data_IF_231676145956
#
_entry.id   IF_231676145956
#
_cell.length_a   1.000
_cell.length_b   1.000
_cell.length_c   1.000
_cell.angle_alpha   90.00
_cell.angle_beta   90.00
_cell.angle_gamma   90.00
#
_symmetry.space_group_name_H-M   'P 1'
#
loop_
_entity.id
_entity.type
_entity.pdbx_description
1 polymer ?
#
# COMPACT_ATOMS: atom_id res chain seq x y z
N UNK A 1 -2.77 5.83 2.60
CA UNK A 1 -1.76 4.34 2.06
C UNK A 1 -3.09 3.00 2.06
N UNK A 2 -3.08 2.70 3.54
CA UNK A 2 -3.94 1.80 4.17
C UNK A 2 -5.36 1.48 3.21
N UNK A 3 -6.28 2.54 2.96
CA UNK A 3 -7.55 2.33 2.04
C UNK A 3 -7.17 2.30 0.82
N UNK A 4 -6.31 2.79 -0.10
CA UNK A 4 -5.71 2.70 -1.45
C UNK A 4 -5.34 1.22 -1.36
N UNK A 5 -4.43 0.48 -0.39
CA UNK A 5 -3.91 -0.90 -0.54
C UNK A 5 -5.42 -1.88 -0.93
N UNK A 6 -6.41 -1.62 0.33
CA UNK A 6 -7.78 -2.63 0.45
C UNK A 6 -8.10 -1.91 -0.89
N UNK A 7 -8.46 -1.30 -1.37
CA UNK A 7 -9.02 -0.83 -2.91
C UNK A 7 -8.45 -1.61 -3.51
N UNK A 8 -6.71 -1.19 -3.64
CA UNK A 8 -6.21 -1.64 -4.76
C UNK A 8 -6.02 -3.63 -4.71
N UNK A 9 -6.41 -3.97 -3.78
CA UNK A 9 -6.54 -5.60 -3.21
C UNK A 9 -7.55 -6.13 -4.14
N UNK A 10 -8.95 -5.02 -4.06
CA UNK A 10 -10.47 -5.85 -4.36
C UNK A 10 -10.33 -5.20 -5.65
N UNK A 11 -9.98 -4.29 -6.37
CA UNK A 11 -9.57 -3.84 -7.30
C UNK A 11 -9.00 -4.97 -8.49
N UNK A 12 -7.67 -5.13 -7.91
CA UNK A 12 -6.80 -5.73 -8.61
C UNK A 12 -7.21 -7.35 -8.72
N UNK A 13 -7.53 -8.10 -7.67
CA UNK A 13 -7.68 -9.11 -7.70
C UNK A 13 -6.85 -10.31 -7.31
N UNK A 14 -5.59 -9.17 -6.35
CA UNK A 14 -4.32 -9.73 -5.74
C UNK A 14 -4.80 -10.07 -4.55
N UNK A 15 -4.40 -10.70 -3.78
CA UNK A 15 -4.55 -10.96 -2.26
C UNK A 15 -3.06 -10.71 -1.37
N UNK A 16 -1.86 -11.23 -2.58
CA UNK A 16 -0.40 -11.35 -2.16
C UNK A 16 0.38 -10.55 -3.41
N UNK A 17 0.94 -9.97 -2.63
CA UNK A 17 1.47 -9.02 -3.59
C UNK A 17 2.34 -7.52 -2.88
N UNK A 18 2.42 -6.76 -4.03
CA UNK A 18 2.94 -5.02 -3.78
C UNK A 18 2.04 -4.35 -4.26
N UNK A 19 1.45 -2.51 -3.77
CA UNK A 19 0.38 -2.17 -3.81
C UNK A 19 1.39 -0.74 -4.29
N UNK A 20 1.36 0.07 -4.98
CA UNK A 20 2.04 1.39 -5.35
C UNK A 20 0.37 2.07 -5.54
N UNK A 21 0.31 3.14 -4.83
CA UNK A 21 -0.43 4.30 -5.38
C UNK A 21 0.54 5.12 -5.46
N UNK A 22 0.51 6.09 -6.71
CA UNK A 22 0.55 7.12 -7.01
C UNK A 22 -0.15 8.42 -7.33
N UNK A 23 0.02 9.03 -6.08
CA UNK A 23 -1.07 10.39 -6.49
C UNK A 23 -0.20 11.47 -7.00
N UNK A 24 -0.38 12.63 -6.38
CA UNK A 24 0.07 14.03 -6.99
C UNK A 24 1.48 14.17 -6.69
N UNK A 25 1.81 14.30 -5.14
CA UNK A 25 2.77 14.56 -4.76
C UNK A 25 3.93 13.25 -4.19
N UNK A 26 3.34 12.11 -3.95
CA UNK A 26 4.08 10.67 -3.13
C UNK A 26 3.60 9.67 -3.87
N UNK A 27 3.99 8.83 -3.90
CA UNK A 27 4.18 7.04 -4.09
C UNK A 27 3.98 6.43 -2.93
N UNK A 28 3.02 6.19 -3.03
CA UNK A 28 2.89 4.98 -1.18
C UNK A 28 3.12 3.67 -1.79
N UNK A 29 4.02 2.47 -1.45
CA UNK A 29 4.13 1.68 -1.49
C UNK A 29 3.73 0.41 0.20
N UNK A 30 3.14 -0.34 -0.11
CA UNK A 30 2.75 -1.37 0.46
C UNK A 30 2.97 -3.03 0.27
N UNK A 31 3.13 -3.58 1.28
CA UNK A 31 2.61 -5.50 0.66
C UNK A 31 1.14 -5.63 1.14
N UNK A 32 0.71 -6.58 0.48
CA UNK A 32 -0.36 -7.40 0.77
C UNK A 32 -0.07 -8.64 0.94
N UNK A 33 -1.07 -9.24 2.43
CA UNK A 33 -0.52 -11.09 2.45
C UNK A 33 -2.29 -11.14 2.98
N UNK A 34 -2.81 -12.12 2.26
CA UNK A 34 -3.75 -12.54 2.05
C UNK A 34 -5.20 -11.26 1.90
N UNK A 35 -5.03 -10.35 1.28
CA UNK A 35 -5.63 -9.26 0.78
C UNK A 35 -5.33 -8.13 1.65
N UNK A 36 -4.59 -7.97 3.34
CA UNK A 36 -4.67 -7.36 3.83
C UNK A 36 -3.20 -6.63 4.39
N UNK A 37 -3.11 -4.57 3.96
CA UNK A 37 -1.56 -4.98 4.08
C UNK A 37 -0.94 -5.49 5.79
N UNK A 38 0.17 -6.13 5.22
CA UNK A 38 1.66 -6.45 5.89
C UNK A 38 1.75 -5.60 6.94
N UNK A 39 1.75 -5.78 8.41
CA UNK A 39 2.19 -5.21 9.59
C UNK A 39 3.51 -5.26 9.82
N UNK A 40 4.11 -3.88 9.68
CA UNK A 40 5.07 -3.68 10.39
C UNK A 40 5.82 -4.47 11.87
N UNK A 41 7.07 -5.10 11.33
CA UNK A 41 7.64 -6.25 12.30
C UNK A 41 8.11 -5.49 13.91
N UNK A 42 8.19 -4.05 13.71
CA UNK A 42 9.33 -2.87 14.69
C UNK A 42 8.40 -2.33 15.26
N UNK A 43 8.45 -1.96 16.72
CA UNK A 43 7.85 -0.67 17.37
C UNK A 43 8.22 0.53 16.32
N UNK A 44 6.90 0.70 15.84
CA UNK A 44 7.38 1.97 15.37
C UNK A 44 6.80 2.99 16.21
N UNK A 45 7.74 4.75 15.67
CA UNK A 45 8.09 5.41 16.23
C UNK A 45 7.00 6.76 15.59
N UNK A 46 6.08 6.88 16.73
CA UNK A 46 4.81 7.92 16.40
C UNK A 46 5.01 9.29 17.03
N UNK A 47 5.39 10.29 16.78
CA UNK A 47 5.73 12.17 17.16
C UNK A 47 6.98 11.53 17.87
N UNK A 48 8.15 10.55 17.80
CA UNK A 48 9.18 10.63 18.53
C UNK A 48 9.21 8.76 20.04
N UNK A 49 8.03 8.49 20.31
CA UNK A 49 7.56 7.83 21.06
C UNK A 49 7.31 6.31 20.27
N UNK A 50 8.11 5.77 20.45
CA UNK A 50 8.26 4.10 20.26
C UNK A 50 6.83 3.48 20.95
N UNK A 51 6.02 3.15 19.70
CA UNK A 51 4.83 2.34 20.50
C UNK A 51 4.88 0.56 19.35
N UNK A 52 3.94 0.38 20.62
CA UNK A 52 3.39 -1.27 19.94
C UNK A 52 2.15 -0.99 19.14
N UNK A 53 2.15 0.01 18.75
CA UNK A 53 1.12 0.35 17.71
C UNK A 53 1.33 -0.44 16.57
N UNK A 54 0.06 -1.18 15.60
CA UNK A 54 0.14 -2.24 15.09
C UNK A 54 -0.42 -1.56 13.10
N UNK A 55 0.73 -0.99 12.98
CA UNK A 55 0.80 0.01 11.83
C UNK A 55 1.31 -0.92 10.78
N UNK A 56 0.25 -0.40 9.33
CA UNK A 56 0.90 -1.19 8.21
C UNK A 56 2.20 -0.90 8.08
N UNK A 57 2.62 -1.38 7.23
CA UNK A 57 4.25 -1.28 6.69
C UNK A 57 4.27 -0.91 5.29
N UNK A 58 4.30 0.30 5.47
CA UNK A 58 4.33 1.59 4.51
C UNK A 58 5.84 2.40 4.01
N UNK A 59 5.83 1.98 2.91
CA UNK A 59 7.16 3.06 2.12
C UNK A 59 6.61 4.05 1.43
N UNK A 60 7.08 5.55 1.68
CA UNK A 60 6.51 6.74 0.84
C UNK A 60 8.08 7.13 0.38
N UNK A 61 7.94 7.44 -1.11
CA UNK A 61 8.44 8.32 -1.56
C UNK A 61 8.33 9.77 -2.47
N UNK A 62 8.93 10.47 -2.42
CA UNK A 62 8.60 11.96 -2.72
C UNK A 62 8.28 12.06 -4.39
N UNK A 63 7.51 11.33 -5.17
CA UNK A 63 7.37 10.51 -6.14
C UNK A 63 5.90 10.88 -6.60
N UNK A 64 5.42 12.02 -7.31
CA UNK A 64 4.10 11.83 -8.16
C UNK A 64 3.37 12.75 -9.19
N UNK A 65 2.48 12.56 -9.48
CA UNK A 65 2.23 13.50 -11.04
C UNK A 65 2.65 14.45 -11.03
N UNK A 66 2.57 15.74 -9.74
CA UNK A 66 2.78 17.19 -9.81
C UNK A 66 4.67 16.99 -9.19
N UNK A 67 5.43 16.16 -9.11
CA UNK A 67 6.94 16.27 -9.05
C UNK A 67 7.01 17.05 -9.71
N UNK A 68 8.17 18.07 -9.32
CA UNK A 68 8.65 18.80 -10.12
C UNK A 68 10.10 18.08 -10.92
N UNK A 69 10.46 18.36 -12.58
CA UNK A 69 11.23 18.08 -12.57
C UNK A 69 12.86 18.95 -12.80
N UNK A 70 13.84 18.68 -12.21
CA UNK A 70 14.95 19.21 -12.13
C UNK A 70 16.14 18.49 -12.76
N UNK A 71 16.27 19.45 -13.46
CA UNK A 71 17.74 19.86 -14.97
C UNK A 71 18.88 19.91 -14.55
N UNK A 72 19.81 19.18 -14.97
CA UNK A 72 21.30 19.14 -14.08
C UNK A 72 21.92 19.19 -13.09
N UNK A 73 21.78 17.90 -11.95
CA UNK A 73 21.42 16.50 -13.00
C UNK A 73 19.92 16.20 -12.91
N UNK A 74 19.75 15.67 -13.97
CA UNK A 74 17.93 15.09 -13.83
C UNK A 74 17.44 14.80 -12.41
N UNK A 75 16.46 15.10 -12.31
CA UNK A 75 16.22 14.47 -10.93
C UNK A 75 14.69 14.78 -10.66
N UNK A 76 13.42 14.17 -10.23
CA UNK A 76 12.46 14.41 -9.89
C UNK A 76 11.74 14.40 -8.11
N UNK A 77 11.47 15.77 -7.76
CA UNK A 77 11.13 16.23 -6.79
C UNK A 77 12.08 16.38 -6.08
N UNK A 78 11.92 16.08 -4.42
CA UNK A 78 11.07 16.18 -3.66
C UNK A 78 9.81 17.12 -3.93
N UNK A 79 10.26 17.85 -4.03
CA UNK A 79 9.06 19.00 -4.64
C UNK A 79 8.15 18.83 -5.43
N UNK A 80 6.98 19.36 -5.13
CA UNK A 80 5.66 18.83 -5.90
C UNK A 80 4.55 20.19 -5.89
N UNK A 81 3.95 20.25 -7.13
CA UNK A 81 3.03 21.42 -7.21
C UNK A 81 1.92 21.03 -6.61
N UNK A 82 1.75 19.60 -6.15
CA UNK A 82 0.67 19.05 -5.42
C UNK A 82 -0.77 19.42 -6.20
N UNK A 83 -1.57 20.00 -4.85
CA UNK A 83 -3.18 20.48 -5.40
C UNK A 83 -3.14 21.45 -6.50
N UNK A 84 -1.78 22.20 -6.93
CA UNK A 84 -1.52 23.05 -8.20
C UNK A 84 -1.30 23.03 -9.25
N UNK A 85 -1.33 21.49 -9.12
CA UNK A 85 -0.96 20.59 -10.54
C UNK A 85 -1.68 21.63 -12.08
N UNK A 86 -3.08 21.47 -11.65
CA UNK A 86 -3.84 22.11 -12.68
C UNK A 86 -3.59 24.07 -13.28
N UNK A 87 -2.75 24.55 -12.50
CA UNK A 87 -2.78 26.04 -12.59
C UNK A 87 -1.07 25.89 -12.59
N UNK A 88 -0.15 25.12 -12.26
CA UNK A 88 1.57 25.39 -12.66
C UNK A 88 1.97 24.17 -13.93
N UNK A 89 1.36 23.05 -13.77
CA UNK A 89 1.93 22.34 -15.24
C UNK A 89 1.87 22.63 -16.29
N UNK A 90 3.26 22.67 -17.10
CA UNK A 90 3.54 23.36 -18.51
C UNK A 90 2.26 23.03 -19.40
N UNK A 91 1.59 21.48 -19.18
CA UNK A 91 0.57 21.38 -19.51
C UNK A 91 -1.02 21.75 -19.24
N UNK A 92 -1.33 22.47 -18.50
CA UNK A 92 -2.12 23.34 -17.94
C UNK A 92 -1.92 24.52 -17.88
N UNK A 93 -0.60 25.22 -19.15
CA UNK A 93 -0.50 26.72 -19.00
C UNK A 93 0.05 27.61 -17.90
N UNK A 94 0.88 26.47 -17.06
CA UNK A 94 1.74 27.04 -16.27
C UNK A 94 3.30 27.00 -16.74
N UNK A 95 4.21 27.17 -15.76
CA UNK A 95 5.35 27.40 -15.64
C UNK A 95 6.28 26.42 -15.36
N UNK A 96 5.85 25.38 -14.49
CA UNK A 96 6.74 24.81 -14.06
C UNK A 96 6.59 22.77 -14.51
N UNK A 97 7.66 22.26 -14.63
CA UNK A 97 7.92 21.22 -15.39
C UNK A 97 7.82 20.16 -14.58
N UNK A 98 6.61 19.03 -14.32
CA UNK A 98 6.53 17.88 -13.67
C UNK A 98 6.35 17.12 -14.56
N UNK A 99 6.17 15.57 -13.86
CA UNK A 99 6.09 14.66 -13.98
C UNK A 99 4.67 13.94 -15.16
N UNK A 100 3.94 14.72 -14.89
CA UNK A 100 2.40 14.85 -15.07
C UNK A 100 2.72 15.46 -16.75
N UNK A 101 3.51 16.49 -16.76
CA UNK A 101 3.95 16.79 -18.26
C UNK A 101 4.65 15.99 -19.18
N UNK A 102 5.61 14.88 -18.47
CA UNK A 102 6.42 14.06 -19.41
C UNK A 102 5.39 13.21 -20.02
N UNK A 103 4.53 12.73 -18.97
CA UNK A 103 3.89 11.76 -19.57
C UNK A 103 2.59 12.09 -20.47
N UNK A 104 2.25 13.07 -20.12
CA UNK A 104 1.75 13.89 -21.62
C UNK A 104 2.23 14.21 -22.64
N UNK A 105 3.29 14.80 -22.77
CA UNK A 105 4.39 14.82 -23.99
C UNK A 105 4.99 13.35 -24.44
N UNK A 106 5.04 12.34 -23.96
CA UNK A 106 5.55 10.66 -24.45
C UNK A 106 3.89 10.07 -24.94
N UNK A 107 2.49 10.79 -24.99
CA UNK A 107 1.53 10.24 -25.01
C UNK A 107 1.32 9.05 -24.64
N UNK A 108 1.89 9.22 -23.17
CA UNK A 108 0.99 8.07 -21.77
C UNK A 108 -0.25 8.20 -21.11
N UNK A 109 -0.22 9.72 -21.45
CA UNK A 109 -1.51 10.03 -20.69
C UNK A 109 -2.63 10.98 -21.84
N UNK A 110 -3.79 11.57 -21.27
CA UNK A 110 -4.36 12.33 -22.34
C UNK A 110 -5.18 12.93 -21.18
N UNK A 111 -5.28 13.77 -20.69
CA UNK A 111 -6.48 15.02 -19.98
C UNK A 111 -7.21 15.84 -20.63
N UNK A 112 -8.09 16.00 -20.20
CA UNK A 112 -9.14 16.59 -21.25
C UNK A 112 -9.31 17.77 -20.63
N UNK A 113 -8.77 19.23 -21.52
CA UNK A 113 -8.14 20.44 -21.34
C UNK A 113 -7.08 20.58 -21.33
N UNK A 114 -5.96 19.56 -21.71
CA UNK A 114 -4.70 19.99 -21.36
C UNK A 114 -4.19 20.14 -23.25
N UNK A 115 -2.70 21.02 -22.98
CA UNK A 115 -2.13 20.81 -23.88
C UNK A 115 -0.74 20.15 -24.01
N UNK A 116 0.05 19.42 -25.20
CA UNK A 116 0.70 18.68 -25.22
C UNK A 116 2.22 19.64 -25.14
N UNK A 117 3.29 19.52 -24.05
CA UNK A 117 3.98 20.09 -23.59
C UNK A 117 5.23 19.76 -24.18
N UNK A 118 5.94 20.74 -24.36
CA UNK A 118 7.63 20.54 -25.45
C UNK A 118 8.85 20.20 -24.36
N UNK A 119 8.61 18.68 -24.30
CA UNK A 119 9.28 18.52 -23.29
C UNK A 119 9.92 17.21 -24.39
N UNK A 120 11.36 16.87 -24.76
CA UNK A 120 11.80 16.50 -25.52
C UNK A 120 12.19 15.01 -25.19
N UNK A 121 13.09 15.43 -23.72
CA UNK A 121 13.55 14.58 -22.82
C UNK A 121 12.76 13.64 -21.48
N UNK A 122 11.11 13.54 -22.53
CA UNK A 122 10.20 13.11 -21.68
C UNK A 122 10.55 11.46 -21.16
N UNK A 123 11.05 10.92 -22.21
CA UNK A 123 11.13 9.52 -22.08
C UNK A 123 12.31 8.79 -20.85
N UNK A 124 13.18 9.92 -20.87
CA UNK A 124 14.37 9.70 -19.95
C UNK A 124 13.57 10.06 -18.75
N UNK A 125 12.96 11.10 -18.59
CA UNK A 125 12.31 11.43 -17.53
C UNK A 125 11.24 10.46 -16.64
N UNK A 126 10.53 9.90 -17.70
CA UNK A 126 9.68 8.62 -17.01
C UNK A 126 10.35 7.15 -16.50
N UNK A 127 11.90 7.00 -17.45
CA UNK A 127 12.64 6.32 -17.17
C UNK A 127 13.49 6.31 -15.28
N UNK A 128 13.63 7.55 -15.61
CA UNK A 128 14.35 8.07 -14.31
C UNK A 128 12.69 7.80 -13.23
N UNK A 129 12.02 7.93 -13.19
CA UNK A 129 10.79 7.69 -12.43
C UNK A 129 10.81 6.16 -12.17
N UNK A 130 10.70 5.45 -13.69
CA UNK A 130 10.51 3.83 -13.07
C UNK A 130 11.67 3.84 -12.05
N UNK A 131 12.51 3.92 -12.64
CA UNK A 131 13.81 3.51 -11.48
C UNK A 131 13.56 3.99 -9.92
N UNK A 132 13.01 4.94 -9.96
CA UNK A 132 12.47 5.23 -8.27
C UNK A 132 11.41 4.57 -7.89
N UNK A 133 10.46 4.01 -8.62
CA UNK A 133 9.39 3.24 -8.83
C UNK A 133 9.84 1.17 -8.31
N UNK A 134 11.15 1.40 -9.22
CA UNK A 134 11.39 0.26 -8.61
C UNK A 134 12.37 -0.27 -7.53
N UNK A 135 13.25 0.67 -7.34
CA UNK A 135 13.49 1.30 -5.92
C UNK A 135 13.36 0.89 -4.51
N UNK A 136 12.11 1.55 -4.70
CA UNK A 136 10.28 1.66 -3.91
C UNK A 136 10.20 0.30 -3.98
N UNK A 137 9.99 -0.48 -4.35
CA UNK A 137 9.56 -1.67 -4.50
C UNK A 137 10.06 -2.83 -4.14
N UNK A 138 11.85 -2.89 -4.57
CA UNK A 138 12.62 -3.67 -4.02
C UNK A 138 12.19 -3.68 -2.42
N UNK A 139 12.49 -2.22 -2.00
CA UNK A 139 12.60 -2.19 -0.50
C UNK A 139 11.38 -2.37 0.36
N UNK A 140 10.38 -2.71 -0.29
CA UNK A 140 9.52 -3.06 0.29
C UNK A 140 9.46 -5.00 0.14
N UNK A 141 9.85 -5.31 -0.75
CA UNK A 141 9.75 -6.95 -0.55
C UNK A 141 10.14 -7.56 0.21
N UNK A 142 10.66 -8.44 1.11
CA UNK A 142 11.45 -9.40 1.99
C UNK A 142 12.01 -10.31 1.11
N UNK A 143 11.69 -11.05 0.14
CA UNK A 143 12.28 -11.94 -0.53
C UNK A 143 13.13 -11.66 -2.26
N UNK A 144 14.16 -12.35 -2.46
CA UNK A 144 13.91 -11.90 -4.10
C UNK A 144 13.06 -13.11 -5.44
N UNK A 145 12.14 -13.45 -4.18
CA UNK A 145 10.81 -14.26 -5.25
C UNK A 145 10.46 -13.35 -5.76
N UNK A 146 9.45 -13.36 -7.40
CA UNK A 146 8.94 -12.09 -7.83
C UNK A 146 7.78 -12.23 -7.28
N UNK A 147 7.12 -10.95 -7.58
CA UNK A 147 5.54 -11.01 -6.86
C UNK A 147 4.65 -10.22 -7.85
N UNK A 148 3.41 -9.82 -7.88
CA UNK A 148 2.83 -9.32 -8.26
C UNK A 148 2.72 -7.51 -8.02
N UNK A 149 2.66 -6.26 -8.87
CA UNK A 149 2.27 -5.33 -8.09
C UNK A 149 0.92 -4.43 -8.62
N UNK A 150 0.45 -3.95 -7.72
CA UNK A 150 -0.79 -3.08 -8.35
C UNK A 150 -0.52 -1.76 -8.19
N UNK A 151 -0.71 -1.23 -9.49
CA UNK A 151 -0.58 -0.01 -9.86
C UNK A 151 -1.67 0.97 -9.46
N UNK A 152 -1.86 1.63 -8.64
CA UNK A 152 -3.47 2.84 -8.35
C UNK A 152 -2.90 4.33 -7.95
N UNK A 153 -4.16 5.14 -8.07
CA UNK A 153 -3.64 6.26 -7.89
C UNK A 153 -3.78 7.11 -9.35
N UNK A 154 -4.02 8.44 -9.11
CA UNK A 154 -3.79 9.12 -10.87
C UNK A 154 -2.41 9.12 -11.55
N UNK A 155 -1.73 9.32 -10.63
CA UNK A 155 -0.01 9.04 -11.17
C UNK A 155 0.28 7.37 -11.53
N UNK A 156 -0.41 6.35 -11.52
CA UNK A 156 0.02 5.21 -11.93
C UNK A 156 0.51 5.29 -13.24
N UNK A 157 0.65 6.13 -14.11
CA UNK A 157 1.48 6.16 -15.34
C UNK A 157 2.75 6.25 -15.28
N UNK A 158 3.00 6.38 -14.18
CA UNK A 158 4.55 6.26 -13.69
C UNK A 158 5.19 5.11 -13.73
N UNK A 159 4.57 4.09 -13.25
CA UNK A 159 5.27 2.99 -13.35
C UNK A 159 5.10 2.21 -14.42
N UNK A 160 6.41 1.40 -14.83
CA UNK A 160 6.60 0.47 -15.88
C UNK A 160 6.04 -0.53 -15.84
N UNK A 161 5.48 -1.46 -17.11
CA UNK A 161 4.69 -2.69 -17.39
C UNK A 161 5.50 -3.44 -16.99
N UNK A 162 7.15 -3.53 -17.06
CA UNK A 162 7.82 -4.39 -16.73
C UNK A 162 9.18 -3.88 -15.84
N UNK A 163 9.23 -4.57 -15.02
CA UNK A 163 10.29 -4.33 -13.56
C UNK A 163 10.73 -5.74 -13.02
N UNK A 164 12.00 -4.84 -12.38
CA UNK A 164 12.83 -6.00 -11.64
C UNK A 164 12.28 -6.84 -10.55
N UNK A 165 11.80 -8.03 -10.74
CA UNK A 165 11.52 -8.30 -9.19
C UNK A 165 10.34 -8.23 -8.96
N UNK A 166 9.41 -8.17 -10.14
CA UNK A 166 7.70 -8.10 -10.26
C UNK A 166 7.38 -8.71 -11.14
N UNK A 167 6.66 -10.08 -11.07
CA UNK A 167 6.01 -10.78 -11.81
C UNK A 167 5.28 -10.41 -12.76
N UNK A 168 4.08 -9.29 -12.92
CA UNK A 168 3.41 -8.57 -13.48
C UNK A 168 3.22 -7.11 -12.51
N UNK A 169 2.49 -6.24 -13.32
CA UNK A 169 2.11 -4.92 -12.94
C UNK A 169 0.30 -5.08 -13.49
N UNK A 170 -0.37 -5.15 -12.24
CA UNK A 170 -1.63 -4.81 -12.58
C UNK A 170 -2.09 -3.54 -12.37
N UNK A 171 -3.08 -3.23 -13.33
CA UNK A 171 -4.05 -1.72 -12.90
C UNK A 171 -4.88 -1.86 -13.52
N UNK A 172 -5.93 -2.23 -12.45
CA UNK A 172 -7.21 -2.21 -12.44
C UNK A 172 -8.09 -1.26 -12.97
N UNK A 173 -9.28 -1.25 -13.29
CA UNK A 173 -10.30 -0.56 -13.75
C UNK A 173 -10.42 0.44 -12.51
N UNK A 174 -10.92 1.49 -12.80
CA UNK A 174 -10.90 2.67 -11.50
C UNK A 174 -10.18 2.44 -10.84
N UNK A 175 -9.07 2.06 -10.96
CA UNK A 175 -7.59 2.19 -9.63
C UNK A 175 -7.37 3.44 -9.48
N UNK A 176 -7.74 5.15 -9.79
CA UNK A 176 -7.47 6.27 -9.43
C UNK A 176 -8.77 6.15 -7.98
N UNK A 177 -9.68 5.37 -7.89
CA UNK A 177 -11.16 5.52 -6.69
C UNK A 177 -10.30 4.80 -5.66
N UNK A 178 -9.03 4.14 -5.66
CA UNK A 178 -8.78 2.81 -5.16
C UNK A 178 -9.04 2.96 -3.36
N UNK A 179 -8.58 4.44 -3.02
CA UNK A 179 -8.53 4.88 -1.64
C UNK A 179 -10.22 5.00 -1.62
N UNK A 180 -11.14 5.37 -2.53
CA UNK A 180 -12.56 5.95 -1.46
C UNK A 180 -13.11 4.19 -1.85
N UNK A 181 -12.45 3.31 -2.13
CA UNK A 181 -13.33 2.08 -2.53
C UNK A 181 -12.81 1.37 -1.22
N UNK A 182 -11.49 1.26 -1.32
CA UNK A 182 -11.17 0.78 0.33
C UNK A 182 -11.89 1.86 1.50
N UNK A 183 -11.78 2.46 1.58
CA UNK A 183 -12.71 3.01 2.96
C UNK A 183 -13.96 2.59 2.69
N UNK A 184 -14.41 2.53 1.80
CA UNK A 184 -16.30 1.79 1.38
C UNK A 184 -16.07 -0.23 1.91
N UNK A 185 -14.89 -0.66 1.91
CA UNK A 185 -14.79 -2.23 1.61
C UNK A 185 -14.25 -1.92 3.31
N UNK A 186 -14.26 -1.39 3.72
CA UNK A 186 -13.67 -1.12 5.57
C UNK A 186 -14.64 -2.59 6.15
N UNK A 187 -13.77 -3.52 7.24
CA UNK A 187 -14.87 -4.25 7.70
C UNK A 187 -14.48 -4.31 8.89
N UNK A 188 -15.72 -5.11 10.18
CA UNK A 188 -15.93 -4.88 11.18
C UNK A 188 -14.35 -5.69 11.79
N UNK A 189 -13.10 -5.41 12.50
CA UNK A 189 -11.93 -6.65 13.11
C UNK A 189 -12.35 -6.15 14.57
N UNK A 190 -11.52 -7.90 14.66
CA UNK A 190 -11.88 -8.47 16.24
C UNK A 190 -10.30 -9.08 16.68
N UNK A 191 -9.81 -8.84 17.58
CA UNK A 191 -8.20 -9.58 17.81
C UNK A 191 -7.95 -9.78 19.54
N UNK A 192 -7.06 -10.63 19.59
CA UNK A 192 -6.85 -10.96 20.44
C UNK A 192 -5.05 -10.78 20.55
N UNK A 193 -4.35 -10.53 21.86
CA UNK A 193 -3.05 -11.37 21.62
C UNK A 193 -2.57 -11.53 23.26
N UNK A 194 -2.58 -12.68 23.49
CA UNK A 194 -2.69 -13.41 24.95
C UNK A 194 -1.43 -14.53 24.96
N UNK A 195 -1.20 -15.02 26.39
CA UNK A 195 0.02 -15.99 26.50
C UNK A 195 -1.52 -16.76 27.51
N UNK A 196 -1.46 -18.12 27.03
CA UNK A 196 -2.05 -19.28 27.01
C UNK A 196 -1.27 -20.17 27.73
N UNK A 197 -2.00 -20.83 29.08
CA UNK A 197 -0.82 -21.42 30.11
C UNK A 197 -1.98 -23.11 29.91
N UNK A 198 -1.22 -24.20 30.00
CA UNK A 198 -2.26 -25.68 30.05
C UNK A 198 -3.25 -26.11 29.07
N UNK A 199 -3.20 -25.80 27.69
CA UNK A 199 -3.26 -25.64 26.38
C UNK A 199 -2.11 -25.81 25.23
N UNK A 200 -2.63 -27.20 24.74
CA UNK A 200 -1.76 -27.38 23.51
C UNK A 200 -1.87 -26.52 22.73
N UNK A 201 -0.95 -26.62 21.51
CA UNK A 201 -1.30 -25.54 20.46
C UNK A 201 -3.06 -25.47 19.60
N UNK A 202 -3.35 -26.52 19.12
CA UNK A 202 -4.61 -26.27 18.47
C UNK A 202 -5.70 -25.74 19.55
N UNK A 203 -5.54 -26.10 20.95
CA UNK A 203 -6.32 -25.66 21.84
C UNK A 203 -6.77 -24.25 22.48
N UNK A 204 -4.93 -23.64 22.36
CA UNK A 204 -4.41 -22.18 22.14
C UNK A 204 -4.95 -21.28 21.47
N UNK A 205 -4.80 -22.02 20.31
CA UNK A 205 -5.48 -20.86 18.88
C UNK A 205 -7.14 -21.01 18.81
N UNK A 206 -7.67 -22.21 18.96
CA UNK A 206 -8.71 -22.33 18.48
C UNK A 206 -9.38 -21.51 20.25
N UNK A 207 -8.89 -21.15 21.25
CA UNK A 207 -9.52 -19.82 22.04
C UNK A 207 -9.01 -18.51 21.88
N UNK A 208 -8.34 -18.64 21.05
CA UNK A 208 -7.61 -17.52 20.45
C UNK A 208 -8.39 -16.69 19.58
N UNK A 209 -8.77 -17.45 18.81
CA UNK A 209 -9.94 -17.15 17.14
C UNK A 209 -11.20 -17.27 18.03
N UNK A 210 -11.49 -17.77 18.64
CA UNK A 210 -12.93 -17.31 19.48
C UNK A 210 -12.65 -15.90 20.19
N UNK A 211 -12.06 -15.63 21.15
CA UNK A 211 -11.86 -14.93 21.36
C UNK A 211 -12.05 -12.95 19.98
N UNK A 212 -11.09 -13.37 19.35
CA UNK A 212 -10.97 -12.79 18.58
C UNK A 212 -12.29 -12.53 17.49
N UNK A 213 -13.08 -13.23 17.75
CA UNK A 213 -14.53 -13.41 17.20
C UNK A 213 -15.29 -12.74 17.72
N UNK A 214 -15.41 -13.11 19.25
CA UNK A 214 -16.39 -12.64 20.14
C UNK A 214 -15.91 -10.63 19.92
N UNK A 215 -14.96 -9.85 20.06
CA UNK A 215 -14.34 -8.74 19.83
C UNK A 215 -14.81 -8.30 18.33
N UNK A 216 -14.67 -8.96 17.66
CA UNK A 216 -15.22 -8.22 16.03
C UNK A 216 -17.11 -8.19 16.15
N UNK A 217 -17.68 -9.30 16.55
CA UNK A 217 -19.31 -9.59 16.99
C UNK A 217 -19.63 -8.34 18.09
N UNK A 218 -18.78 -8.09 19.02
CA UNK A 218 -19.19 -6.87 20.09
C UNK A 218 -19.27 -5.72 19.37
N UNK A 219 -17.98 -5.16 18.31
CA UNK A 219 -17.99 -4.40 17.33
C UNK A 219 -19.24 -4.33 16.16
N UNK A 220 -19.98 -5.51 16.17
CA UNK A 220 -20.93 -5.14 15.08
C UNK A 220 -20.71 -6.06 14.13
N UNK A 221 -19.76 -6.83 13.83
CA UNK A 221 -19.49 -7.65 12.42
C UNK A 221 -20.57 -9.14 12.51
N UNK A 222 -21.00 -9.60 11.33
CA UNK A 222 -22.37 -10.61 11.29
C UNK A 222 -21.58 -11.81 11.87
N UNK A 223 -21.89 -12.65 12.95
CA UNK A 223 -21.15 -13.79 12.79
C UNK A 223 -20.90 -15.12 12.19
N UNK A 224 -22.06 -14.67 11.01
CA UNK A 224 -21.86 -16.13 9.88
C UNK A 224 -20.39 -15.62 9.05
N UNK A 225 -20.26 -14.85 9.19
CA UNK A 225 -19.31 -13.84 7.84
C UNK A 225 -17.83 -13.79 8.65
N UNK A 226 -17.45 -14.09 9.45
CA UNK A 226 -16.95 -13.60 10.40
C UNK A 226 -15.46 -14.98 9.73
N UNK A 227 -14.34 -14.22 9.03
CA UNK A 227 -13.25 -15.03 8.73
C UNK A 227 -11.87 -14.65 9.40
N UNK A 228 -11.14 -15.65 9.81
CA UNK A 228 -9.38 -15.28 10.45
C UNK A 228 -8.40 -15.23 9.46
N UNK A 229 -7.66 -14.29 9.76
CA UNK A 229 -6.87 -13.15 8.45
C UNK A 229 -5.63 -13.79 9.10
N UNK A 230 -5.68 -13.76 10.23
CA UNK A 230 -4.16 -13.97 11.04
C UNK A 230 -3.56 -14.81 11.77
N UNK A 231 -3.22 -15.54 12.50
CA UNK A 231 -2.83 -16.28 13.62
C UNK A 231 -1.24 -16.89 13.93
N UNK A 232 -0.51 -16.16 14.75
CA UNK A 232 0.67 -16.36 15.24
C UNK A 232 0.47 -17.13 16.49
N UNK A 233 1.40 -17.98 16.88
CA UNK A 233 1.63 -18.52 17.71
C UNK A 233 2.90 -18.68 18.41
N UNK A 234 3.67 -18.37 19.40
CA UNK A 234 5.30 -18.31 19.67
C UNK A 234 5.08 -18.69 21.02
N UNK A 235 5.70 -20.24 21.20
CA UNK A 235 6.01 -20.80 22.39
C UNK A 235 7.42 -20.06 23.66
N UNK A 236 6.63 -20.19 24.60
CA UNK A 236 7.27 -19.48 25.67
C UNK A 236 8.42 -20.62 26.33
N UNK A 237 9.57 -21.08 25.87
CA UNK A 237 10.35 -21.52 26.48
C UNK A 237 10.50 -21.78 27.96
N UNK A 238 10.84 -19.99 28.49
CA UNK A 238 10.98 -19.96 29.90
C UNK A 238 10.15 -19.99 30.84
N UNK A 239 8.58 -20.14 30.33
CA UNK A 239 6.98 -20.28 31.39
C UNK A 239 7.00 -21.64 31.66
N UNK A 240 6.50 -21.84 32.70
CA UNK A 240 6.50 -23.29 33.11
C UNK A 240 4.67 -23.52 32.06
N UNK A 241 4.25 -24.80 31.89
CA UNK A 241 3.12 -25.00 31.53
C UNK A 241 2.25 -25.09 30.20
N UNK A 242 3.33 -25.06 29.22
CA UNK A 242 3.44 -25.29 27.79
C UNK A 242 3.12 -23.81 27.15
N UNK A 243 3.72 -22.89 27.72
CA UNK A 243 2.69 -21.45 27.89
C UNK A 243 3.10 -20.76 26.33
N UNK A 244 2.40 -20.55 25.89
CA UNK A 244 2.19 -20.02 24.20
C UNK A 244 1.74 -18.39 24.58
N UNK A 245 2.37 -17.63 23.69
CA UNK A 245 1.80 -16.51 23.15
C UNK A 245 1.04 -16.61 21.80
N UNK A 246 -0.56 -16.76 22.01
CA UNK A 246 -1.38 -16.80 20.67
C UNK A 246 -2.01 -15.06 20.33
N UNK A 247 -1.79 -15.08 19.23
CA UNK A 247 -2.49 -13.86 18.50
C UNK A 247 -2.77 -14.24 17.34
N UNK A 248 -4.17 -13.47 17.44
CA UNK A 248 -5.52 -13.71 16.65
C UNK A 248 -6.46 -12.70 15.96
N UNK A 249 -6.41 -12.34 14.76
CA UNK A 249 -7.14 -11.36 13.96
C UNK A 249 -8.05 -11.97 13.22
N UNK A 250 -9.70 -11.48 13.28
CA UNK A 250 -10.67 -12.09 12.11
C UNK A 250 -11.40 -10.69 11.95
N UNK A 251 -11.91 -10.47 10.62
CA UNK A 251 -12.98 -9.53 10.37
C UNK A 251 -13.93 -10.28 9.81
N UNK A 252 -15.12 -9.04 9.55
CA UNK A 252 -16.11 -9.50 9.11
C UNK A 252 -16.75 -8.31 8.76
N UNK A 253 -17.89 -8.78 7.32
CA UNK A 253 -18.93 -7.29 7.59
C UNK A 253 -19.84 -6.83 8.71
N UNK A 254 -20.24 -5.76 8.42
CA UNK A 254 -20.93 -4.84 9.51
C UNK A 254 -22.46 -5.66 9.35
N UNK A 255 -23.27 -5.93 10.16
CA UNK A 255 -24.28 -6.39 10.50
C UNK A 255 -25.72 -5.65 9.84
#
# INVERSE_FOLDING_TARGET
PTNSMRGAAALGGVSDGLVVDVGGTTADFGALVSGYPRQANAAVEVGGVRTLFQLPDVLSIGLGGGSRIHVNPLGLGPDSVGQRLSTEALAFGGSVPTLTDAAIAAGLLNIDGTSRPDLPNADEILAHAATMIVGGADRMKLSSEEVPLIAVGGGAFAVSDTMQGISEVVRPDYGDTANAIGAALAEVSGGVDRVFQGMGHDAAVAEAIRIATEDAVTSGADPSLVEVIEVEDLPIAYLPGDARRVRARVVGPLK
#
